data_IF_817118863573
#
_entry.id   IF_817118863573
#
_cell.length_a   1.000
_cell.length_b   1.000
_cell.length_c   1.000
_cell.angle_alpha   90.00
_cell.angle_beta   90.00
_cell.angle_gamma   90.00
#
_symmetry.space_group_name_H-M   'P 1'
#
loop_
_entity.id
_entity.type
_entity.pdbx_description
1 polymer ?
#
# COMPACT_ATOMS: atom_id res chain seq x y z
N UNK A 1 1.19 1.59 15.37
CA UNK A 1 0.95 1.10 16.23
C UNK A 1 -0.54 0.34 16.51
N UNK A 2 -0.47 -0.56 17.59
CA UNK A 2 -2.05 -1.44 17.55
C UNK A 2 -2.87 -0.29 19.39
N UNK A 3 -3.67 0.32 18.64
CA UNK A 3 -4.54 1.05 19.78
C UNK A 3 -4.82 0.05 20.85
N UNK A 4 -4.69 -0.46 21.80
CA UNK A 4 -5.22 -1.49 22.56
C UNK A 4 -6.77 -0.90 23.07
N UNK A 5 -7.86 -1.61 22.37
CA UNK A 5 -9.00 -0.88 22.70
C UNK A 5 -9.89 -1.38 23.21
N UNK A 6 -10.47 -0.18 24.11
CA UNK A 6 -12.23 -0.55 24.70
C UNK A 6 -12.89 -0.35 23.64
N UNK A 7 -14.04 -1.63 23.56
CA UNK A 7 -14.70 -1.50 22.14
C UNK A 7 -15.37 -0.39 22.34
N UNK A 8 -15.47 0.01 20.75
CA UNK A 8 -15.86 1.30 20.33
C UNK A 8 -14.81 2.78 20.77
N UNK A 9 -13.32 2.69 21.46
CA UNK A 9 -12.69 3.61 21.67
C UNK A 9 -11.40 3.39 20.30
N UNK A 10 -10.66 4.62 20.40
CA UNK A 10 -9.40 5.13 19.39
C UNK A 10 -8.97 5.61 20.70
N UNK A 11 -7.47 5.18 20.69
CA UNK A 11 -6.31 6.06 21.08
C UNK A 11 -6.63 7.37 21.08
N UNK A 12 -7.62 7.74 20.69
CA UNK A 12 -8.10 9.41 20.50
C UNK A 12 -9.28 9.66 22.06
N UNK A 13 -9.25 9.11 22.98
CA UNK A 13 -10.13 9.16 24.12
C UNK A 13 -9.43 9.98 25.03
N UNK A 14 -8.33 10.20 25.12
CA UNK A 14 -7.58 11.17 25.66
C UNK A 14 -7.50 12.45 25.09
N UNK A 15 -8.64 12.94 24.70
CA UNK A 15 -9.08 14.50 24.22
C UNK A 15 -9.36 14.86 25.86
N UNK A 16 -8.52 16.38 25.99
CA UNK A 16 -8.79 17.17 27.30
C UNK A 16 -10.65 17.27 27.25
N UNK A 17 -11.06 17.16 28.39
CA UNK A 17 -12.81 17.11 29.11
C UNK A 17 -13.51 15.86 29.00
N UNK A 18 -12.80 14.76 28.42
CA UNK A 18 -13.94 13.29 28.25
C UNK A 18 -14.62 13.16 27.08
N UNK A 19 -14.40 13.82 26.22
CA UNK A 19 -15.43 14.02 25.31
C UNK A 19 -14.96 12.44 23.90
N UNK A 20 -15.37 11.64 24.32
CA UNK A 20 -14.96 10.33 23.48
C UNK A 20 -15.18 10.23 22.09
N UNK A 21 -14.40 9.96 21.35
CA UNK A 21 -14.65 9.41 19.71
C UNK A 21 -14.91 7.80 19.51
N UNK A 22 -16.54 7.89 19.16
CA UNK A 22 -17.21 6.49 18.80
C UNK A 22 -16.61 6.33 17.64
N UNK A 23 -16.01 5.00 17.09
CA UNK A 23 -15.46 4.69 15.58
C UNK A 23 -16.59 3.68 15.21
N UNK A 24 -18.00 3.93 15.55
CA UNK A 24 -19.06 2.73 15.20
C UNK A 24 -19.18 3.05 14.05
N UNK A 25 -19.36 3.74 13.41
CA UNK A 25 -19.58 3.87 11.84
C UNK A 25 -18.14 3.76 10.81
N UNK A 26 -18.23 3.75 9.49
CA UNK A 26 -17.40 3.47 9.06
C UNK A 26 -16.38 4.90 8.30
N UNK A 27 -17.28 6.32 8.81
CA UNK A 27 -16.61 7.38 8.31
C UNK A 27 -17.43 8.24 9.59
N UNK A 28 -16.07 8.56 10.23
CA UNK A 28 -16.74 9.56 11.60
C UNK A 28 -16.29 11.07 11.81
N UNK A 29 -17.08 11.83 11.36
CA UNK A 29 -16.12 13.10 11.46
C UNK A 29 -16.45 13.69 13.14
N UNK A 30 -15.03 14.02 13.51
CA UNK A 30 -14.65 14.41 15.05
C UNK A 30 -15.83 15.56 15.51
N UNK A 31 -16.66 15.80 16.40
CA UNK A 31 -17.29 16.78 16.79
C UNK A 31 -16.19 17.98 17.27
N UNK A 32 -16.57 19.63 17.10
CA UNK A 32 -16.02 20.37 17.36
C UNK A 32 -16.22 20.49 19.13
N UNK A 33 -15.54 20.95 19.32
CA UNK A 33 -15.82 21.38 21.21
C UNK A 33 -16.18 23.34 21.17
N UNK A 34 -17.65 23.03 20.96
CA UNK A 34 -18.27 24.77 21.03
C UNK A 34 -18.30 25.49 20.23
N UNK A 35 -18.37 24.93 18.81
CA UNK A 35 -18.43 26.23 17.57
C UNK A 35 -18.15 25.35 16.37
N UNK A 36 -19.03 25.91 15.14
CA UNK A 36 -19.13 25.62 13.90
C UNK A 36 -17.91 25.54 12.66
N UNK A 37 -16.84 26.33 13.15
CA UNK A 37 -15.84 26.54 11.99
C UNK A 37 -15.24 25.80 11.14
N UNK A 38 -14.36 23.97 11.80
CA UNK A 38 -13.93 23.30 11.01
C UNK A 38 -14.16 22.05 11.51
N UNK A 39 -14.28 20.78 10.83
CA UNK A 39 -13.99 19.76 11.51
C UNK A 39 -13.02 19.39 11.74
N UNK A 40 -12.42 18.86 13.10
CA UNK A 40 -10.94 18.94 13.20
C UNK A 40 -10.11 17.82 12.83
N UNK A 41 -10.86 16.59 12.69
CA UNK A 41 -10.44 15.32 11.50
C UNK A 41 -11.59 14.44 11.26
N UNK A 42 -11.56 13.74 10.06
CA UNK A 42 -12.51 12.49 9.76
C UNK A 42 -11.52 11.50 9.87
N UNK A 43 -12.14 10.30 10.60
CA UNK A 43 -11.90 9.42 11.00
C UNK A 43 -12.41 8.22 9.86
N UNK A 44 -11.91 7.19 9.18
CA UNK A 44 -12.30 6.38 8.41
C UNK A 44 -11.52 5.28 9.07
N UNK A 45 -12.57 3.37 9.06
CA UNK A 45 -12.41 2.74 9.41
C UNK A 45 -12.82 1.87 8.84
N UNK A 46 -12.07 1.01 7.95
CA UNK A 46 -12.46 -0.74 7.36
C UNK A 46 -12.37 -1.73 7.92
N UNK A 47 -13.57 -2.51 8.19
CA UNK A 47 -13.90 -3.55 8.60
C UNK A 47 -13.19 -4.93 7.74
N UNK A 48 -12.30 -5.29 7.68
CA UNK A 48 -11.64 -6.27 6.41
C UNK A 48 -13.29 -8.13 6.46
N UNK A 49 -13.42 -8.01 7.93
CA UNK A 49 -13.98 -9.01 8.36
C UNK A 49 -15.74 -9.03 7.82
N UNK A 50 -15.63 -8.23 7.01
CA UNK A 50 -17.48 -7.77 6.31
C UNK A 50 -17.31 -7.67 5.07
N UNK A 51 -16.39 -8.23 4.73
CA UNK A 51 -16.23 -8.27 2.89
C UNK A 51 -16.58 -9.07 2.42
N UNK A 52 -17.70 -9.05 1.47
CA UNK A 52 -18.50 -9.91 0.84
C UNK A 52 -19.82 -10.60 1.39
N UNK A 53 -20.00 -9.91 2.44
CA UNK A 53 -20.98 -10.52 3.33
C UNK A 53 -22.72 -9.46 2.21
N UNK A 54 -23.62 -9.93 2.31
CA UNK A 54 -24.44 -10.03 1.72
C UNK A 54 -24.88 -8.49 1.62
N UNK A 55 -24.55 -7.84 2.85
CA UNK A 55 -24.70 -6.33 3.05
C UNK A 55 -23.84 -5.61 2.79
N UNK A 56 -22.60 -6.08 2.64
CA UNK A 56 -21.50 -5.48 1.73
C UNK A 56 -20.50 -6.05 0.93
N UNK A 57 -21.02 -6.25 0.07
CA UNK A 57 -20.56 -7.04 -1.35
C UNK A 57 -19.25 -6.55 -1.58
N UNK A 58 -18.91 -4.96 -1.52
CA UNK A 58 -18.09 -4.18 -1.82
C UNK A 58 -16.38 -4.37 -1.34
N UNK A 59 -15.63 -4.35 -1.57
CA UNK A 59 -14.43 -4.45 -0.58
C UNK A 59 -13.44 -2.91 -0.91
N UNK A 60 -13.44 -2.45 0.43
CA UNK A 60 -12.13 -1.30 0.50
C UNK A 60 -10.94 -1.96 0.03
N UNK A 61 -10.18 -0.75 -0.38
CA UNK A 61 -8.97 -1.37 -0.79
C UNK A 61 -7.68 -0.33 0.49
N UNK A 62 -7.20 -1.31 1.54
CA UNK A 62 -6.72 -0.10 2.16
C UNK A 62 -5.19 -0.74 2.14
N UNK A 63 -4.47 -0.20 1.26
CA UNK A 63 -3.14 -0.47 1.26
C UNK A 63 -2.52 0.82 1.72
N UNK A 64 -2.15 1.31 2.81
CA UNK A 64 -1.91 2.46 3.45
C UNK A 64 -0.45 2.33 2.75
N UNK A 65 0.62 1.09 2.53
CA UNK A 65 2.13 1.07 2.14
C UNK A 65 1.85 1.77 1.20
N UNK A 66 0.95 1.55 -0.34
CA UNK A 66 1.20 2.52 -1.04
C UNK A 66 0.90 3.63 -1.48
N UNK A 67 0.56 4.61 -0.04
CA UNK A 67 0.34 5.55 -0.42
C UNK A 67 -1.49 6.04 -0.25
N UNK A 68 -2.02 4.47 -1.17
CA UNK A 68 -3.27 4.50 -1.26
C UNK A 68 -4.36 3.70 -0.61
N UNK A 69 -5.80 4.61 -0.43
CA UNK A 69 -6.78 3.89 -0.17
C UNK A 69 -7.91 4.30 -0.99
N UNK A 70 -8.77 3.34 -1.22
CA UNK A 70 -9.83 3.19 -1.95
C UNK A 70 -11.11 2.88 -0.67
N UNK A 71 -11.83 3.65 -0.71
CA UNK A 71 -13.19 3.71 -0.06
C UNK A 71 -14.69 3.74 -0.14
N UNK A 72 -15.49 2.65 0.33
CA UNK A 72 -16.82 2.95 -0.14
C UNK A 72 -17.78 3.87 0.29
N UNK A 73 -18.55 4.80 0.22
CA UNK A 73 -19.03 5.50 0.82
C UNK A 73 -20.03 5.06 1.86
N UNK A 74 -21.11 5.55 2.67
CA UNK A 74 -21.66 5.34 3.97
C UNK A 74 -23.34 5.04 3.24
N UNK A 75 -23.71 5.22 2.02
CA UNK A 75 -24.73 4.87 1.54
C UNK A 75 -25.24 3.02 0.94
N UNK A 76 -25.67 2.88 1.70
CA UNK A 76 -26.91 1.43 1.26
C UNK A 76 -28.01 1.31 0.92
N UNK A 77 -28.68 2.26 0.86
CA UNK A 77 -30.03 2.83 0.38
C UNK A 77 -30.87 2.84 -1.06
N UNK A 78 -31.56 2.73 -1.67
CA UNK A 78 -31.98 2.55 -2.79
C UNK A 78 -32.87 4.17 -2.93
N UNK A 79 -33.37 5.07 -2.01
CA UNK A 79 -33.73 5.67 -2.16
C UNK A 79 -33.80 7.04 -1.71
N UNK A 80 -32.27 6.65 -0.91
CA UNK A 80 -31.94 7.83 -0.51
C UNK A 80 -30.64 8.90 -1.21
N UNK A 81 -30.51 9.81 -1.52
CA UNK A 81 -29.42 10.20 -2.14
C UNK A 81 -27.95 10.13 -1.53
N UNK A 82 -27.07 9.71 -2.22
CA UNK A 82 -25.67 9.34 -1.52
C UNK A 82 -25.04 10.35 -0.95
N UNK A 83 -25.26 11.99 -1.34
CA UNK A 83 -24.82 13.01 -1.01
C UNK A 83 -25.47 13.43 0.56
N UNK A 84 -26.46 13.35 0.70
CA UNK A 84 -27.37 13.37 1.83
C UNK A 84 -26.79 12.43 3.43
N UNK A 85 -26.35 11.48 2.60
CA UNK A 85 -25.79 10.60 3.89
C UNK A 85 -24.24 11.20 4.78
N UNK A 86 -24.47 11.15 5.89
CA UNK A 86 -23.81 12.30 6.36
C UNK A 86 -21.88 11.93 6.49
N UNK A 87 -21.50 10.51 6.32
CA UNK A 87 -20.13 10.28 6.18
C UNK A 87 -19.89 10.74 4.76
N UNK A 88 -20.95 10.48 2.93
CA UNK A 88 -20.61 10.67 2.41
C UNK A 88 -20.38 12.33 1.91
N UNK A 89 -21.13 13.18 2.83
CA UNK A 89 -21.28 14.75 2.92
C UNK A 89 -20.35 15.24 3.42
N UNK A 90 -19.64 14.70 4.53
CA UNK A 90 -18.59 14.89 4.98
C UNK A 90 -17.23 15.28 4.14
N UNK A 91 -16.88 13.59 3.73
CA UNK A 91 -16.05 13.56 2.39
C UNK A 91 -15.76 14.57 1.44
N UNK A 92 -17.34 14.58 0.78
CA UNK A 92 -17.13 15.69 -0.35
C UNK A 92 -17.16 16.56 -0.38
N UNK A 93 -17.54 17.58 0.77
CA UNK A 93 -17.12 18.80 0.96
C UNK A 93 -15.61 18.89 1.40
N UNK A 94 -14.65 17.73 1.85
CA UNK A 94 -13.18 17.63 1.95
C UNK A 94 -12.70 17.72 0.85
N UNK A 95 -13.56 16.75 -0.11
CA UNK A 95 -12.76 16.43 -1.70
C UNK A 95 -12.26 17.90 -2.36
N UNK A 96 -13.49 18.75 -2.28
CA UNK A 96 -13.43 20.20 -2.51
C UNK A 96 -12.34 20.98 -2.12
N UNK A 97 -11.74 21.15 -0.67
CA UNK A 97 -11.04 21.19 -0.45
C UNK A 97 -9.65 21.24 -0.23
N UNK A 98 -9.72 20.03 -0.33
CA UNK A 98 -8.40 19.22 -0.88
C UNK A 98 -7.87 19.43 -2.04
N UNK A 99 -8.59 19.73 -3.26
CA UNK A 99 -7.94 19.85 -4.41
C UNK A 99 -8.51 21.38 -4.54
N UNK A 100 -8.43 22.13 -3.89
CA UNK A 100 -8.34 23.91 -3.75
C UNK A 100 -7.32 24.34 -4.69
N UNK A 101 -7.52 24.72 -5.19
CA UNK A 101 -5.79 25.54 -6.01
C UNK A 101 -5.41 26.79 -4.80
N UNK A 102 -6.24 27.33 -3.73
CA UNK A 102 -5.90 28.54 -2.78
C UNK A 102 -5.61 27.92 -1.80
N UNK A 103 -4.99 28.48 -1.25
CA UNK A 103 -3.83 27.89 0.03
C UNK A 103 -4.81 27.91 1.09
N UNK A 104 -5.70 29.03 1.86
CA UNK A 104 -6.37 29.23 2.33
C UNK A 104 -7.43 28.24 2.70
N UNK A 105 -7.65 27.38 1.41
CA UNK A 105 -8.92 26.37 1.89
C UNK A 105 -8.40 25.13 1.78
N UNK A 106 -7.25 25.00 1.53
CA UNK A 106 -6.03 23.82 2.07
C UNK A 106 -6.21 24.04 3.53
N UNK A 107 -5.24 25.52 4.18
CA UNK A 107 -5.69 25.40 5.57
C UNK A 107 -6.60 25.02 6.58
N UNK A 108 -7.95 25.58 5.79
CA UNK A 108 -9.14 24.81 7.05
C UNK A 108 -9.38 23.56 6.47
N UNK A 109 -9.02 22.74 5.16
CA UNK A 109 -9.34 21.27 4.90
C UNK A 109 -9.12 20.31 6.15
N UNK A 110 -9.74 19.24 6.30
CA UNK A 110 -9.79 18.56 7.50
C UNK A 110 -9.13 17.27 6.76
N UNK A 111 -8.18 16.68 7.81
CA UNK A 111 -7.66 15.43 7.75
C UNK A 111 -8.18 14.26 7.53
N UNK A 112 -8.02 13.42 6.56
CA UNK A 112 -8.77 12.12 7.12
C UNK A 112 -7.53 11.01 7.59
N UNK A 113 -7.94 10.48 8.65
CA UNK A 113 -7.30 9.65 9.79
C UNK A 113 -7.81 8.15 9.44
N UNK A 114 -6.83 6.94 9.42
CA UNK A 114 -7.08 5.56 8.52
C UNK A 114 -6.91 4.78 9.62
N UNK A 115 -7.97 3.91 10.27
CA UNK A 115 -7.85 2.64 10.90
C UNK A 115 -8.49 1.85 9.90
N UNK A 116 -7.64 0.65 9.95
CA UNK A 116 -7.92 -0.96 10.12
C UNK A 116 -8.36 -1.49 11.23
N UNK A 117 -9.40 -2.26 11.55
CA UNK A 117 -9.99 -2.97 12.15
C UNK A 117 -9.23 -4.55 12.02
N UNK A 118 -8.45 -4.67 13.44
CA UNK A 118 -7.45 -5.93 13.42
C UNK A 118 -8.00 -6.98 14.16
N UNK A 119 -7.78 -8.59 14.16
CA UNK A 119 -7.82 -9.63 15.16
C UNK A 119 -6.94 -9.39 16.24
N UNK A 120 -7.00 -9.50 17.36
CA UNK A 120 -6.24 -9.40 18.72
C UNK A 120 -6.36 -10.71 19.59
N UNK A 121 -5.17 -11.57 19.82
CA UNK A 121 -5.83 -12.33 21.32
C UNK A 121 -7.21 -13.01 20.93
N UNK A 122 -7.33 -13.76 19.58
CA UNK A 122 -8.58 -14.56 19.55
C UNK A 122 -9.96 -13.74 19.54
N UNK A 123 -9.53 -12.45 19.36
CA UNK A 123 -10.97 -11.24 19.47
C UNK A 123 -11.03 -11.14 17.87
N UNK A 124 -12.09 -11.70 16.82
CA UNK A 124 -11.79 -11.20 15.56
C UNK A 124 -11.98 -9.28 15.41
N UNK A 125 -12.91 -8.71 16.31
CA UNK A 125 -13.50 -7.09 16.44
C UNK A 125 -12.94 -6.89 17.88
N UNK A 126 -12.60 -5.27 17.60
CA UNK A 126 -12.27 -4.69 18.76
C UNK A 126 -10.67 -4.08 18.81
N UNK A 127 -10.03 -4.32 18.00
CA UNK A 127 -8.93 -3.24 17.96
C UNK A 127 -8.64 -2.97 16.70
N UNK A 128 -8.16 -1.81 16.95
CA UNK A 128 -7.63 -0.64 15.79
C UNK A 128 -6.52 -0.61 15.21
N UNK A 129 -6.01 -0.66 13.99
CA UNK A 129 -4.67 -0.13 13.73
C UNK A 129 -4.63 0.91 13.23
N UNK A 130 -3.53 2.13 13.75
CA UNK A 130 -3.30 2.94 12.65
C UNK A 130 -2.54 2.79 11.56
N UNK A 131 -3.49 3.53 10.25
CA UNK A 131 -3.01 3.27 8.94
C UNK A 131 -2.28 4.76 8.12
N UNK A 132 -2.40 5.32 9.43
CA UNK A 132 -1.81 6.70 8.58
C UNK A 132 -2.99 7.77 8.09
N UNK A 133 -2.45 8.81 7.35
CA UNK A 133 -3.09 10.06 7.72
C UNK A 133 -3.22 10.66 6.35
N UNK A 134 -3.71 11.65 5.78
CA UNK A 134 -3.89 12.17 4.20
C UNK A 134 -5.01 12.78 3.92
N UNK A 135 -5.62 12.82 2.39
CA UNK A 135 -6.41 13.71 2.07
C UNK A 135 -6.95 12.76 0.63
N UNK A 136 -8.71 13.54 -0.05
CA UNK A 136 -9.26 12.41 -0.38
C UNK A 136 -8.10 13.00 -2.40
N UNK A 137 -7.66 12.33 -3.17
CA UNK A 137 -7.96 12.77 -4.39
C UNK A 137 -8.58 12.75 -5.71
N UNK A 138 -9.86 12.01 -5.06
CA UNK A 138 -10.93 11.41 -6.54
C UNK A 138 -12.00 11.14 -5.44
N UNK A 139 -13.42 11.69 -6.03
CA UNK A 139 -14.98 10.86 -5.39
C UNK A 139 -15.03 10.18 -6.83
N UNK A 140 -15.47 9.67 -6.86
CA UNK A 140 -16.14 9.25 -8.34
C UNK A 140 -17.71 8.37 -7.70
N UNK A 141 -18.33 8.62 -8.37
CA UNK A 141 -19.82 8.06 -8.21
C UNK A 141 -20.16 6.81 -9.00
N UNK A 142 -20.94 6.05 -8.24
CA UNK A 142 -20.73 4.68 -8.53
C UNK A 142 -22.45 4.20 -8.23
N UNK A 143 -22.75 3.05 -9.06
CA UNK A 143 -23.87 2.42 -8.79
C UNK A 143 -23.02 0.67 -8.36
N UNK A 144 -23.79 0.68 -7.09
CA UNK A 144 -23.53 -1.05 -6.26
C UNK A 144 -24.78 -1.55 -6.57
N UNK A 145 -24.40 -3.12 -6.08
CA UNK A 145 -25.40 -4.33 -6.08
C UNK A 145 -25.69 -4.57 -4.83
N UNK A 146 -26.88 -4.31 -3.88
CA UNK A 146 -27.38 -5.07 -2.45
C UNK A 146 -28.14 -6.45 -2.77
N UNK A 147 -27.38 -7.14 -2.55
CA UNK A 147 -27.87 -8.72 -2.69
C UNK A 147 -28.88 -8.92 -1.78
N UNK A 148 -29.09 -8.40 -0.66
CA UNK A 148 -30.08 -8.52 0.42
C UNK A 148 -31.48 -8.06 0.34
N UNK A 149 -31.23 -7.14 -0.67
CA UNK A 149 -32.44 -6.10 -1.26
C UNK A 149 -32.93 -6.65 -2.48
N UNK A 150 -31.73 -7.39 -3.23
CA UNK A 150 -32.32 -7.56 -4.49
C UNK A 150 -32.08 -6.10 -5.55
N UNK A 151 -31.25 -5.00 -5.28
CA UNK A 151 -31.44 -3.80 -5.90
C UNK A 151 -30.31 -3.22 -6.35
N UNK A 152 -30.51 -1.98 -7.04
CA UNK A 152 -28.95 -1.09 -7.48
C UNK A 152 -29.20 0.36 -6.30
N UNK A 153 -28.34 0.45 -5.70
CA UNK A 153 -28.16 2.19 -5.07
C UNK A 153 -26.73 2.72 -5.77
N UNK A 154 -27.04 4.22 -5.50
CA UNK A 154 -25.70 5.09 -6.23
C UNK A 154 -24.82 5.45 -4.72
N UNK A 155 -23.57 5.21 -5.51
CA UNK A 155 -23.01 5.48 -3.77
C UNK A 155 -21.91 6.58 -4.41
N UNK A 156 -20.64 6.45 -3.19
CA UNK A 156 -19.49 6.85 -3.94
C UNK A 156 -18.47 6.17 -3.15
N UNK A 157 -17.29 6.20 -4.63
CA UNK A 157 -15.96 5.75 -4.14
C UNK A 157 -14.88 6.52 -3.41
N UNK A 158 -13.92 6.98 -3.02
CA UNK A 158 -13.44 8.05 -2.27
C UNK A 158 -11.65 7.19 -2.27
N UNK A 159 -11.05 7.88 -3.43
CA UNK A 159 -9.44 7.23 -3.30
C UNK A 159 -9.30 8.49 -2.48
N UNK A 160 -8.03 7.68 -1.46
CA UNK A 160 -7.09 8.63 -0.95
C UNK A 160 -5.33 8.49 -1.09
N UNK A 161 -5.23 9.87 -0.56
CA UNK A 161 -3.44 9.34 -0.86
C UNK A 161 -3.20 9.64 0.40
N UNK A 162 -2.28 8.76 1.25
CA UNK A 162 -2.06 8.32 2.26
C UNK A 162 -0.71 9.05 2.57
N UNK A 163 -0.33 10.22 3.73
CA UNK A 163 0.91 10.70 3.79
C UNK A 163 2.14 10.05 4.69
N UNK A 164 3.42 10.14 3.81
CA UNK A 164 4.65 9.78 4.63
C UNK A 164 5.30 10.16 5.25
N UNK A 165 4.84 9.51 6.60
CA UNK A 165 5.59 10.22 8.04
C UNK A 165 7.06 10.04 8.39
N UNK A 166 7.19 8.73 7.84
CA UNK A 166 8.35 8.06 8.03
C UNK A 166 10.01 8.54 7.54
N UNK A 167 9.78 9.45 6.10
CA UNK A 167 10.88 9.83 5.05
C UNK A 167 10.78 11.50 6.12
N UNK A 168 10.19 11.75 7.36
CA UNK A 168 10.83 12.74 7.85
C UNK A 168 11.21 12.77 9.41
N UNK A 169 11.05 11.27 9.93
CA UNK A 169 10.89 10.79 11.00
C UNK A 169 9.98 11.14 12.09
N UNK A 170 8.84 11.60 11.82
CA UNK A 170 7.95 11.98 12.42
C UNK A 170 6.91 10.93 13.20
N UNK A 171 6.48 10.80 14.00
CA UNK A 171 4.88 10.41 14.62
C UNK A 171 4.09 11.05 14.52
N UNK A 172 2.61 10.34 14.23
CA UNK A 172 1.92 11.37 14.53
C UNK A 172 1.25 11.95 15.77
N UNK A 173 1.26 13.53 15.72
CA UNK A 173 0.72 13.67 16.78
C UNK A 173 -0.96 14.23 17.14
N UNK A 174 -1.32 13.43 18.09
CA UNK A 174 -3.16 14.16 18.27
C UNK A 174 -3.41 15.34 19.05
N UNK A 175 -2.41 15.89 19.60
CA UNK A 175 -2.10 17.24 20.17
C UNK A 175 -2.63 18.49 18.79
N UNK A 176 -2.09 17.95 17.83
CA UNK A 176 -2.44 18.62 16.38
C UNK A 176 -3.92 18.75 16.44
N UNK A 177 -4.33 17.40 16.26
CA UNK A 177 -5.90 17.35 16.24
C UNK A 177 -6.55 18.01 17.54
N UNK A 178 -5.93 18.22 18.63
CA UNK A 178 -6.77 18.82 19.52
C UNK A 178 -6.66 20.34 19.54
N UNK A 179 -5.82 20.96 19.17
CA UNK A 179 -5.50 22.13 19.03
C UNK A 179 -6.54 22.62 18.03
N UNK A 180 -6.51 21.49 17.03
CA UNK A 180 -8.12 22.03 15.90
C UNK A 180 -9.58 21.87 16.17
N UNK A 181 -9.61 20.97 17.41
CA UNK A 181 -10.59 21.12 18.50
C UNK A 181 -11.09 22.43 19.31
N UNK A 182 -10.09 23.26 19.43
CA UNK A 182 -9.82 24.48 20.24
C UNK A 182 -10.58 25.81 19.76
N UNK A 183 -11.52 26.08 20.01
CA UNK A 183 -12.35 27.28 19.17
C UNK A 183 -11.34 28.23 19.40
N UNK A 184 -10.68 28.91 20.12
CA UNK A 184 -9.63 29.87 20.46
C UNK A 184 -8.44 29.61 19.08
N UNK A 185 -8.35 28.17 18.98
CA UNK A 185 -7.15 28.22 17.81
C UNK A 185 -7.89 28.09 16.42
N UNK A 186 -6.64 29.18 15.61
CA UNK A 186 -7.23 29.03 14.03
C UNK A 186 -6.84 27.67 13.64
N UNK A 187 -6.92 27.06 12.40
CA UNK A 187 -6.92 26.37 11.56
C UNK A 187 -5.48 26.42 11.04
N UNK A 188 -5.06 27.63 11.03
CA UNK A 188 -3.56 28.01 10.54
C UNK A 188 -2.49 27.77 11.86
N UNK A 189 -3.10 28.42 12.92
CA UNK A 189 -2.68 28.43 13.97
C UNK A 189 -1.90 26.98 14.42
N UNK A 190 -3.33 25.94 14.39
CA UNK A 190 -3.04 24.78 14.54
C UNK A 190 -1.84 23.79 13.89
N UNK A 191 -1.47 24.42 12.54
CA UNK A 191 -0.47 23.61 11.73
C UNK A 191 0.74 23.72 11.83
N UNK A 192 0.91 24.50 13.10
CA UNK A 192 2.62 24.55 14.01
C UNK A 192 2.30 23.00 14.60
N UNK A 193 1.70 22.20 14.53
CA UNK A 193 1.34 20.94 14.95
C UNK A 193 1.08 19.85 14.43
N UNK A 194 1.06 20.00 13.25
CA UNK A 194 0.54 19.21 11.68
C UNK A 194 1.82 18.86 11.49
N UNK A 195 1.68 17.37 10.84
CA UNK A 195 3.27 16.54 10.29
C UNK A 195 3.80 17.45 8.69
N UNK A 196 4.58 17.53 8.86
CA UNK A 196 5.77 18.13 8.10
C UNK A 196 4.60 18.47 6.39
N UNK A 197 4.33 16.83 6.12
CA UNK A 197 3.81 16.56 4.85
C UNK A 197 2.69 17.50 4.56
N UNK A 198 1.87 17.81 6.13
CA UNK A 198 0.54 17.93 5.66
C UNK A 198 1.06 20.07 5.66
N UNK A 199 2.23 20.06 6.37
CA UNK A 199 2.18 21.50 5.99
C UNK A 199 3.04 21.87 4.80
N UNK A 200 3.33 20.83 3.88
CA UNK A 200 4.00 21.19 2.41
C UNK A 200 2.69 20.92 1.42
N UNK A 201 2.01 19.95 1.80
CA UNK A 201 0.54 19.83 1.15
C UNK A 201 -0.10 21.18 1.17
N UNK A 202 -0.29 21.84 2.26
CA UNK A 202 -0.99 23.09 2.46
C UNK A 202 -0.59 24.42 1.48
N UNK A 203 1.61 23.97 2.11
CA UNK A 203 1.90 25.44 0.82
C UNK A 203 1.71 24.95 -0.39
N UNK A 204 1.59 24.06 -1.32
CA UNK A 204 2.06 23.53 -2.33
C UNK A 204 0.93 22.89 -3.35
N UNK A 205 -0.45 22.39 -2.37
CA UNK A 205 -1.33 21.70 -3.08
C UNK A 205 -0.62 19.73 -3.96
N UNK A 206 -1.39 19.83 -4.95
CA UNK A 206 -1.62 18.68 -5.76
C UNK A 206 0.02 18.39 -5.97
N UNK A 207 0.34 19.60 -6.29
CA UNK A 207 1.94 19.17 -6.98
C UNK A 207 2.58 18.68 -6.08
N UNK A 208 2.61 19.16 -4.54
CA UNK A 208 3.58 18.54 -3.56
C UNK A 208 3.10 16.48 -3.58
N UNK A 209 2.35 16.27 -4.28
CA UNK A 209 1.82 14.66 -3.81
C UNK A 209 2.37 13.74 -4.20
N UNK A 210 2.91 13.62 -5.44
CA UNK A 210 4.07 12.37 -5.80
C UNK A 210 5.32 12.65 -4.84
N UNK A 211 5.45 13.56 -4.20
CA UNK A 211 6.85 14.02 -3.38
C UNK A 211 6.29 13.12 -1.67
N UNK A 212 4.99 13.71 -1.36
CA UNK A 212 4.58 13.30 0.00
C UNK A 212 3.92 11.87 0.11
N UNK A 213 3.45 11.22 -0.96
CA UNK A 213 2.89 10.01 -0.60
C UNK A 213 3.88 8.78 -0.47
N UNK A 214 3.14 8.32 0.77
CA UNK A 214 3.39 6.98 0.98
C UNK A 214 4.11 6.87 -0.04
N UNK A 215 5.20 5.58 0.19
CA UNK A 215 5.83 4.85 -0.79
C UNK A 215 6.20 3.51 -0.61
N UNK A 216 6.20 3.09 -1.24
CA UNK A 216 5.97 1.63 -0.81
C UNK A 216 8.05 1.27 -0.50
N UNK A 217 8.49 1.48 -1.14
CA UNK A 217 10.12 1.45 -1.41
C UNK A 217 10.80 1.08 0.39
N UNK A 218 10.18 2.17 0.99
CA UNK A 218 10.58 2.05 2.58
C UNK A 218 10.88 0.81 3.03
N UNK A 219 9.88 0.65 3.27
CA UNK A 219 8.80 -1.21 4.31
C UNK A 219 9.15 -2.35 3.56
N UNK A 220 9.68 -2.30 2.26
CA UNK A 220 10.07 -3.41 1.54
C UNK A 220 11.70 -4.03 1.20
N UNK A 221 12.58 -3.47 2.08
CA UNK A 221 13.67 -3.37 2.40
C UNK A 221 13.71 -4.48 3.35
N UNK A 222 14.46 -5.22 3.16
CA UNK A 222 14.66 -6.85 3.95
C UNK A 222 16.39 -6.36 4.30
N UNK A 223 16.43 -6.65 5.34
CA UNK A 223 17.80 -6.91 6.33
C UNK A 223 18.22 -8.44 5.22
N UNK A 224 19.51 -8.49 5.37
CA UNK A 224 20.26 -9.35 5.07
C UNK A 224 19.98 -10.97 6.23
N UNK A 225 19.42 -10.81 7.09
CA UNK A 225 18.89 -11.84 8.06
C UNK A 225 17.21 -12.32 7.61
N UNK A 226 16.95 -11.40 7.29
CA UNK A 226 15.48 -11.94 6.84
C UNK A 226 15.21 -12.31 5.41
N UNK A 227 16.36 -12.17 4.34
CA UNK A 227 16.59 -12.70 3.09
C UNK A 227 17.04 -13.96 3.39
N UNK A 228 18.29 -14.50 4.15
CA UNK A 228 18.77 -15.65 4.42
C UNK A 228 18.11 -16.64 5.47
N UNK A 229 17.86 -17.89 4.90
CA UNK A 229 17.24 -18.83 6.29
C UNK A 229 18.13 -19.06 7.22
N UNK A 230 17.75 -19.52 8.15
CA UNK A 230 18.31 -19.78 9.55
C UNK A 230 19.42 -20.56 9.37
N UNK A 231 20.36 -20.54 9.93
CA UNK A 231 21.95 -21.30 9.86
C UNK A 231 21.84 -22.53 10.40
N UNK A 232 22.13 -23.66 9.46
CA UNK A 232 21.69 -24.93 9.98
C UNK A 232 20.22 -25.46 9.76
N UNK A 233 19.45 -24.35 9.52
CA UNK A 233 18.11 -25.07 9.11
C UNK A 233 17.99 -25.88 7.97
N UNK A 234 17.10 -26.53 7.88
CA UNK A 234 16.27 -27.33 6.46
C UNK A 234 16.82 -26.33 5.12
N UNK A 235 16.49 -25.77 5.06
CA UNK A 235 16.32 -24.64 4.34
C UNK A 235 17.86 -24.35 3.74
N UNK A 236 18.57 -23.58 5.07
CA UNK A 236 19.92 -23.39 4.63
C UNK A 236 20.74 -24.56 4.03
N UNK A 237 20.77 -26.00 4.47
CA UNK A 237 21.18 -26.90 4.58
C UNK A 237 20.44 -27.38 2.70
N UNK A 238 19.83 -27.30 2.46
CA UNK A 238 19.41 -27.07 0.75
C UNK A 238 19.90 -25.91 0.13
N UNK A 239 19.84 -24.72 0.42
CA UNK A 239 20.45 -23.67 -0.20
C UNK A 239 22.16 -23.81 -0.29
N UNK A 240 22.84 -24.40 0.90
CA UNK A 240 24.20 -24.76 0.56
C UNK A 240 24.10 -26.03 -0.17
N UNK A 241 23.46 -27.12 0.02
CA UNK A 241 23.41 -28.36 -1.01
C UNK A 241 23.50 -27.76 -2.77
N UNK A 242 22.78 -26.65 -3.18
CA UNK A 242 22.04 -26.04 -4.24
C UNK A 242 23.27 -25.40 -4.96
N UNK A 243 23.60 -24.34 -4.00
CA UNK A 243 24.79 -23.66 -3.92
C UNK A 243 25.85 -24.45 -4.61
N UNK A 244 26.66 -25.36 -3.96
CA UNK A 244 27.66 -26.57 -3.80
C UNK A 244 27.50 -27.41 -4.97
N UNK A 245 26.28 -27.71 -5.54
CA UNK A 245 26.31 -28.24 -6.93
C UNK A 245 26.41 -27.40 -7.76
N UNK A 246 25.95 -26.42 -7.97
CA UNK A 246 25.65 -25.40 -9.30
C UNK A 246 26.89 -24.50 -9.55
N UNK A 247 27.75 -24.69 -8.46
CA UNK A 247 28.98 -24.18 -8.30
C UNK A 247 30.59 -24.32 -9.18
N UNK A 248 30.11 -25.47 -9.13
CA UNK A 248 31.32 -26.33 -9.33
C UNK A 248 31.73 -26.13 -11.09
N UNK A 249 30.72 -26.04 -11.72
CA UNK A 249 31.44 -25.84 -12.98
C UNK A 249 30.76 -24.44 -13.83
N UNK A 250 31.36 -24.15 -14.88
CA UNK A 250 30.56 -23.48 -16.12
C UNK A 250 28.99 -23.42 -16.70
N UNK A 251 29.71 -25.28 -16.69
CA UNK A 251 28.13 -26.43 -17.14
C UNK A 251 27.27 -26.15 -16.13
N UNK A 252 27.52 -26.43 -14.88
CA UNK A 252 26.35 -26.47 -13.62
C UNK A 252 25.96 -25.15 -13.22
N UNK A 253 26.57 -24.02 -13.61
CA UNK A 253 26.17 -22.95 -13.49
C UNK A 253 24.91 -22.58 -14.75
N UNK A 254 25.41 -22.64 -16.13
CA UNK A 254 24.44 -22.56 -17.20
C UNK A 254 22.98 -23.28 -16.36
N UNK A 255 23.06 -24.66 -15.78
CA UNK A 255 21.98 -25.56 -15.27
C UNK A 255 21.09 -24.61 -14.39
N UNK A 256 21.85 -23.64 -13.62
CA UNK A 256 21.04 -23.35 -12.61
C UNK A 256 19.99 -21.73 -13.07
N UNK A 257 20.07 -21.48 -14.33
CA UNK A 257 19.02 -21.23 -15.17
C UNK A 257 17.38 -21.79 -15.49
N UNK A 258 18.04 -22.91 -15.10
CA UNK A 258 16.41 -24.23 -15.45
C UNK A 258 15.60 -23.99 -14.33
N UNK A 259 16.50 -24.18 -13.06
CA UNK A 259 15.94 -24.32 -11.69
C UNK A 259 15.27 -22.82 -11.22
N UNK A 260 16.77 -21.85 -11.69
CA UNK A 260 15.38 -20.63 -11.58
C UNK A 260 14.15 -20.47 -12.66
N UNK A 261 13.98 -20.76 -13.86
CA UNK A 261 12.94 -20.17 -14.71
C UNK A 261 11.72 -21.98 -13.63
N UNK A 262 12.05 -22.52 -13.27
CA UNK A 262 11.19 -23.53 -12.55
C UNK A 262 11.00 -23.25 -10.98
N UNK A 263 11.58 -22.36 -10.32
CA UNK A 263 11.12 -21.71 -8.95
C UNK A 263 10.08 -19.95 -9.62
N UNK A 264 10.75 -19.23 -10.84
CA UNK A 264 10.05 -18.16 -10.85
C UNK A 264 8.91 -18.57 -11.66
N UNK A 265 8.48 -19.33 -12.33
CA UNK A 265 6.95 -20.12 -12.38
C UNK A 265 6.47 -20.87 -11.21
N UNK A 266 7.01 -21.49 -9.97
CA UNK A 266 6.67 -21.76 -9.30
C UNK A 266 5.96 -20.51 -8.34
N UNK A 267 6.45 -19.85 -8.17
CA UNK A 267 6.17 -18.32 -7.31
C UNK A 267 5.23 -17.51 -8.27
N UNK A 268 5.58 -17.59 -9.59
CA UNK A 268 4.39 -16.59 -9.89
C UNK A 268 3.03 -17.14 -10.02
N UNK A 269 2.75 -18.65 -10.73
CA UNK A 269 1.63 -19.34 -10.30
C UNK A 269 1.11 -19.65 -9.30
N UNK A 270 1.60 -19.19 -7.90
CA UNK A 270 1.21 -19.14 -6.53
C UNK A 270 0.13 -17.56 -6.88
N UNK A 271 0.12 -16.87 -7.10
CA UNK A 271 -0.21 -15.67 -7.04
C UNK A 271 -1.27 -15.48 -8.80
N UNK A 272 -0.38 -16.18 -9.88
CA UNK A 272 -1.42 -15.64 -10.94
C UNK A 272 -1.16 -17.34 -11.80
N UNK A 273 -2.54 -18.34 -11.71
CA UNK A 273 -2.18 -19.60 -12.82
C UNK A 273 -2.07 -19.38 -13.93
N UNK A 274 -2.12 -18.48 -14.83
CA UNK A 274 -1.95 -18.27 -16.17
C UNK A 274 -0.60 -17.93 -16.43
N UNK A 275 0.12 -18.00 -15.65
CA UNK A 275 1.92 -17.86 -16.28
C UNK A 275 2.27 -19.17 -16.97
N UNK A 276 2.85 -19.18 -18.41
CA UNK A 276 3.77 -19.81 -19.16
C UNK A 276 4.79 -20.13 -19.08
N UNK A 277 6.01 -21.27 -18.93
CA UNK A 277 7.11 -20.99 -19.35
C UNK A 277 7.16 -21.29 -20.51
N UNK A 278 8.32 -20.60 -20.95
CA UNK A 278 8.99 -20.12 -22.26
C UNK A 278 9.93 -21.00 -22.45
N UNK A 279 11.40 -20.84 -22.60
CA UNK A 279 12.44 -20.99 -23.35
C UNK A 279 13.85 -20.91 -22.49
N UNK A 280 14.49 -21.63 -22.47
CA UNK A 280 15.78 -21.19 -21.84
C UNK A 280 17.12 -20.57 -23.26
N UNK A 281 17.45 -19.32 -22.97
CA UNK A 281 18.47 -18.66 -23.85
C UNK A 281 19.51 -19.49 -23.85
N UNK A 282 19.65 -19.67 -25.81
CA UNK A 282 21.22 -20.47 -25.69
C UNK A 282 22.57 -19.24 -25.51
N UNK A 283 22.60 -19.30 -24.20
CA UNK A 283 24.20 -18.29 -23.58
C UNK A 283 25.59 -18.02 -24.19
N UNK A 284 25.26 -18.02 -25.62
CA UNK A 284 26.69 -16.40 -26.20
C UNK A 284 25.67 -15.96 -26.95
N UNK A 285 25.97 -14.33 -26.72
CA UNK A 285 25.32 -13.57 -27.66
C UNK A 285 23.88 -13.13 -27.43
N UNK A 286 23.60 -13.50 -26.29
CA UNK A 286 22.03 -13.42 -26.03
C UNK A 286 21.86 -11.76 -24.60
N UNK A 287 22.93 -11.33 -24.83
CA UNK A 287 22.48 -10.13 -23.84
C UNK A 287 22.47 -10.07 -22.13
N UNK A 288 22.59 -11.18 -22.03
CA UNK A 288 22.28 -11.94 -20.44
C UNK A 288 20.86 -11.79 -19.86
N UNK A 289 20.04 -12.45 -21.24
CA UNK A 289 18.37 -13.38 -20.36
C UNK A 289 18.76 -14.82 -20.48
N UNK A 290 18.65 -15.31 -19.54
CA UNK A 290 18.85 -16.87 -19.23
C UNK A 290 17.85 -17.18 -19.91
N UNK A 291 16.33 -16.80 -19.06
CA UNK A 291 14.82 -17.77 -19.78
C UNK A 291 13.96 -16.55 -19.75
N UNK A 292 12.76 -16.62 -20.39
CA UNK A 292 11.58 -16.04 -20.94
C UNK A 292 10.41 -17.18 -21.18
N UNK A 293 9.31 -16.22 -20.19
CA UNK A 293 8.33 -16.76 -19.81
C UNK A 293 7.08 -15.41 -20.15
N UNK A 294 5.61 -16.01 -20.36
CA UNK A 294 4.26 -15.12 -20.20
C UNK A 294 3.64 -15.26 -19.52
N UNK A 295 3.05 -13.77 -18.87
CA UNK A 295 2.26 -14.16 -17.68
C UNK A 295 1.06 -12.96 -18.44
N UNK A 296 -0.32 -14.13 -18.42
CA UNK A 296 -1.28 -13.54 -19.39
C UNK A 296 -2.27 -13.01 -18.03
N UNK A 297 -2.91 -11.50 -18.06
CA UNK A 297 -3.80 -11.42 -16.86
C UNK A 297 -5.07 -10.89 -17.67
N UNK A 298 -5.92 -11.24 -17.84
CA UNK A 298 -7.43 -10.79 -18.07
C UNK A 298 -7.90 -12.24 -18.76
N UNK A 299 -9.41 -11.65 -18.75
CA UNK A 299 -10.21 -13.02 -19.35
C UNK A 299 -10.46 -11.89 -21.15
N UNK A 300 -10.74 -12.74 -21.93
CA UNK A 300 -11.82 -12.17 -23.39
C UNK A 300 -10.85 -11.01 -23.96
N UNK A 301 -11.67 -10.08 -24.49
CA UNK A 301 -10.86 -8.65 -25.25
C UNK A 301 -9.84 -8.05 -24.12
N UNK A 302 -10.22 -8.25 -23.13
CA UNK A 302 -9.61 -7.33 -22.54
C UNK A 302 -7.95 -8.25 -21.58
N UNK A 303 -7.63 -9.15 -22.54
CA UNK A 303 -6.29 -10.35 -22.32
C UNK A 303 -5.38 -9.43 -22.37
N UNK A 304 -4.47 -9.10 -21.67
CA UNK A 304 -2.80 -8.29 -21.52
C UNK A 304 -1.80 -9.71 -21.39
N UNK A 305 -1.04 -9.63 -21.92
CA UNK A 305 0.19 -10.41 -22.08
C UNK A 305 1.57 -9.56 -22.12
N UNK A 306 1.89 -10.03 -20.78
CA UNK A 306 3.02 -9.50 -20.47
C UNK A 306 4.57 -10.96 -20.83
N UNK A 307 5.14 -10.01 -21.31
CA UNK A 307 6.49 -10.90 -21.49
C UNK A 307 7.51 -11.32 -19.88
N UNK A 308 7.43 -12.03 -19.76
CA UNK A 308 8.66 -12.26 -18.57
C UNK A 308 9.99 -12.66 -18.52
N UNK A 309 11.30 -11.61 -18.34
CA UNK A 309 12.25 -12.11 -18.52
C UNK A 309 12.98 -12.17 -17.91
N UNK A 310 13.62 -13.65 -17.24
CA UNK A 310 14.34 -13.88 -16.42
C UNK A 310 16.27 -13.77 -16.40
N UNK A 311 16.75 -13.33 -15.48
CA UNK A 311 18.09 -13.59 -15.21
C UNK A 311 18.26 -14.25 -13.59
N UNK A 312 19.36 -15.26 -14.13
CA UNK A 312 19.67 -16.16 -12.75
C UNK A 312 21.33 -16.31 -12.35
N UNK A 313 21.71 -16.15 -11.70
CA UNK A 313 22.84 -15.86 -10.83
C UNK A 313 23.25 -17.12 -9.66
N UNK A 314 23.89 -17.94 -10.24
CA UNK A 314 24.44 -18.81 -9.03
C UNK A 314 25.86 -18.03 -8.56
N UNK A 315 25.35 -17.11 -7.48
CA UNK A 315 26.71 -16.35 -6.06
C UNK A 315 26.75 -17.34 -5.12
N UNK A 316 28.19 -17.13 -4.36
CA UNK A 316 28.20 -17.15 -2.83
C UNK A 316 27.47 -16.77 -1.73
N UNK A 317 26.70 -18.03 -1.06
CA UNK A 317 25.78 -17.23 -0.16
C UNK A 317 25.78 -15.93 0.49
N UNK A 318 26.84 -15.33 0.64
CA UNK A 318 27.53 -14.29 1.40
C UNK A 318 27.77 -13.40 0.83
N UNK A 319 28.04 -13.50 -0.92
CA UNK A 319 28.37 -12.34 -1.87
C UNK A 319 26.91 -11.55 -1.90
N UNK A 320 26.68 -10.33 -1.45
CA UNK A 320 25.68 -9.85 -1.97
C UNK A 320 25.13 -9.44 -3.56
N UNK A 321 24.50 -9.53 -3.92
CA UNK A 321 24.06 -9.10 -5.60
C UNK A 321 24.40 -7.52 -5.68
N UNK A 322 24.98 -7.20 -6.48
CA UNK A 322 25.17 -5.80 -6.62
C UNK A 322 24.15 -5.22 -7.54
N UNK A 323 24.10 -3.67 -7.53
CA UNK A 323 22.97 -2.99 -8.13
C UNK A 323 23.63 -2.96 -10.18
N UNK A 324 24.87 -2.99 -10.61
CA UNK A 324 25.46 -3.34 -11.82
C UNK A 324 24.56 -4.67 -12.82
N UNK A 325 24.49 -5.77 -12.18
CA UNK A 325 23.59 -6.77 -12.57
C UNK A 325 22.45 -6.53 -12.59
N UNK A 326 21.87 -6.17 -11.82
CA UNK A 326 20.03 -5.47 -11.91
C UNK A 326 19.70 -4.55 -12.76
N UNK A 327 20.98 -3.26 -13.04
CA UNK A 327 20.50 -2.21 -14.22
C UNK A 327 20.93 -2.72 -15.58
N UNK A 328 21.52 -4.31 -15.44
CA UNK A 328 21.24 -4.58 -17.00
C UNK A 328 20.26 -5.17 -17.08
N UNK A 329 19.96 -6.01 -16.18
CA UNK A 329 18.37 -6.81 -16.34
C UNK A 329 17.38 -5.52 -16.52
N UNK A 330 17.46 -4.10 -15.85
CA UNK A 330 16.29 -3.51 -15.44
C UNK A 330 16.84 -2.93 -17.52
N UNK A 331 17.81 -2.60 -18.10
CA UNK A 331 17.97 -2.02 -19.09
C UNK A 331 17.61 -2.62 -20.23
N UNK A 332 17.31 -3.63 -20.30
CA UNK A 332 16.37 -4.71 -21.36
C UNK A 332 15.10 -4.70 -21.45
N UNK A 333 14.38 -4.43 -20.03
CA UNK A 333 12.79 -4.38 -19.68
C UNK A 333 12.10 -3.51 -21.31
N UNK A 334 11.10 -3.75 -22.08
CA UNK A 334 10.69 -2.65 -22.47
C UNK A 334 9.40 -2.88 -21.79
N UNK A 335 8.69 -1.99 -22.34
CA UNK A 335 7.17 -1.35 -21.82
C UNK A 335 6.40 -2.22 -21.79
N UNK A 336 5.39 -3.11 -20.96
CA UNK A 336 4.84 -3.78 -20.75
C UNK A 336 5.66 -5.93 -20.29
N UNK A 337 6.51 -5.33 -20.03
CA UNK A 337 7.69 -6.23 -20.25
C UNK A 337 8.16 -6.83 -17.42
N UNK A 338 8.09 -7.68 -17.61
CA UNK A 338 8.29 -8.09 -16.20
C UNK A 338 9.77 -8.89 -15.97
N UNK A 339 10.51 -8.40 -15.45
CA UNK A 339 11.66 -8.26 -14.97
C UNK A 339 11.67 -9.49 -13.69
N UNK A 340 12.38 -10.57 -14.03
CA UNK A 340 12.82 -11.34 -12.78
C UNK A 340 14.30 -11.57 -12.75
N UNK A 341 14.89 -11.82 -11.19
CA UNK A 341 16.16 -11.86 -10.91
C UNK A 341 16.67 -12.90 -9.96
N UNK A 342 16.70 -13.93 -10.56
CA UNK A 342 17.20 -15.62 -9.10
C UNK A 342 18.33 -15.62 -8.59
N UNK A 343 18.63 -15.43 -7.29
CA UNK A 343 19.78 -15.43 -7.16
C UNK A 343 19.79 -16.90 -6.31
N UNK A 344 21.36 -17.69 -5.82
CA UNK A 344 21.07 -18.03 -4.15
C UNK A 344 22.28 -17.36 -2.96
N UNK A 345 22.24 -16.01 -3.73
CA UNK A 345 22.64 -15.11 -2.68
C UNK A 345 21.49 -13.88 -1.86
N UNK A 346 21.63 -12.75 -1.61
CA UNK A 346 20.61 -11.96 -1.26
C UNK A 346 20.93 -10.71 -1.94
N UNK A 347 20.03 -9.79 -1.71
CA UNK A 347 19.85 -8.47 -2.01
C UNK A 347 20.23 -7.79 -1.68
N UNK A 348 21.40 -6.27 -2.24
CA UNK A 348 21.68 -5.40 -1.15
C UNK A 348 20.91 -3.96 -0.48
N UNK A 349 20.85 -3.76 0.29
CA UNK A 349 19.57 -2.66 1.03
C UNK A 349 19.50 -1.79 -0.45
N UNK A 350 21.01 -0.98 -0.94
CA UNK A 350 20.82 -0.02 -2.03
C UNK A 350 19.87 -0.58 -3.15
N UNK A 351 20.22 -1.93 -3.62
CA UNK A 351 19.63 -2.53 -4.52
C UNK A 351 18.18 -2.54 -4.65
N UNK A 352 17.99 -2.70 -3.79
CA UNK A 352 16.38 -3.20 -3.04
C UNK A 352 15.90 -1.27 -3.28
N UNK A 353 16.22 -0.64 -2.73
CA UNK A 353 15.86 0.70 -3.07
C UNK A 353 16.02 1.16 -4.18
N UNK A 354 17.09 1.09 -5.00
CA UNK A 354 16.61 1.46 -6.27
C UNK A 354 15.67 0.85 -7.16
N UNK A 355 15.64 -0.51 -6.93
CA UNK A 355 14.53 -0.87 -7.72
C UNK A 355 13.00 -0.16 -7.40
N UNK A 356 12.91 0.10 -6.10
CA UNK A 356 11.49 0.37 -5.34
C UNK A 356 10.98 1.27 -5.79
N UNK A 357 12.59 2.83 -5.81
CA UNK A 357 12.45 4.26 -6.03
C UNK A 357 12.15 4.38 -7.67
N UNK A 358 12.55 3.82 -8.70
CA UNK A 358 12.73 3.74 -9.81
C UNK A 358 11.54 3.13 -10.50
N UNK A 359 10.46 2.49 -9.96
CA UNK A 359 9.20 1.64 -9.81
C UNK A 359 9.19 0.56 -11.56
N UNK A 360 10.41 0.19 -11.33
CA UNK A 360 11.19 -0.53 -12.38
C UNK A 360 10.02 -2.04 -11.89
N UNK A 361 9.23 -2.42 -12.89
CA UNK A 361 8.62 -4.23 -12.98
C UNK A 361 9.37 -5.24 -12.68
N UNK A 362 10.28 -5.23 -11.54
CA UNK A 362 11.58 -6.80 -11.25
C UNK A 362 11.50 -7.20 -10.04
N UNK A 363 10.85 -8.44 -10.32
CA UNK A 363 10.74 -9.25 -9.26
C UNK A 363 12.21 -9.92 -8.39
N UNK A 364 12.24 -9.81 -7.36
CA UNK A 364 13.84 -10.39 -6.76
C UNK A 364 13.27 -11.96 -5.94
N UNK A 365 13.99 -12.82 -6.29
CA UNK A 365 14.11 -13.92 -5.74
C UNK A 365 15.81 -14.43 -4.93
N UNK A 366 15.54 -15.05 -4.17
CA UNK A 366 16.90 -15.31 -3.22
C UNK A 366 16.54 -16.61 -2.72
#
# INVERSE_FOLDING_TARGET
PLIDGLPNFSAVTNFPNGNLVQLESGINPIAKYGGDKITPAILVSSSPHNIGSAETPWQDFFAPDNGHIKYCGDNKGVTVEPEKKKGNKALLKQFEMHNSENASDRENATPIIFFKRVARDGRAKGNLEFNGFGIISSAERVVQFNKSSNSYFVNYIFDFVVFDMMAENEDFSWEWINLRRDNTVTAKDSLRMAPAAWREWVKKGTKSLDKLRRRVSKLQVLSTSEQKPVSGSPEHKSLEAIYSFYSKSTNRKKRFENLAAIVTAHIIKKTNKQYQAGWITKGSGDSGIDFVGRLDIGEGFGKAKLIVLGQAKCEGLNTPTGGTHIARTVAKLKRGWLGVYVTTSYFSAPVQVEILDDKYPLLLIN
#
